data_IF_116457559078
#
_entry.id   IF_116457559078
#
_cell.length_a   1.000
_cell.length_b   1.000
_cell.length_c   1.000
_cell.angle_alpha   90.00
_cell.angle_beta   90.00
_cell.angle_gamma   90.00
#
_symmetry.space_group_name_H-M   'P 1'
#
loop_
_entity.id
_entity.type
_entity.pdbx_description
1 polymer ?
#
# COMPACT_ATOMS: atom_id res chain seq x y z
N UNK A 1 28.02 -17.21 -14.85
CA UNK A 1 27.24 -17.75 -14.21
C UNK A 1 27.02 -16.39 -13.12
N UNK A 2 25.58 -16.26 -12.85
CA UNK A 2 25.15 -14.79 -11.95
C UNK A 2 26.28 -13.64 -12.09
N UNK A 3 26.24 -12.59 -12.96
CA UNK A 3 26.38 -11.40 -12.30
C UNK A 3 24.84 -10.46 -11.98
N UNK A 4 25.60 -10.23 -11.04
CA UNK A 4 24.61 -8.73 -10.13
C UNK A 4 23.35 -8.98 -10.25
N UNK A 5 22.58 -9.74 -8.98
CA UNK A 5 21.42 -9.67 -8.15
C UNK A 5 21.57 -8.24 -7.37
N UNK A 6 21.71 -6.96 -8.23
CA UNK A 6 21.50 -5.50 -7.79
C UNK A 6 20.40 -4.78 -6.86
N UNK A 7 19.51 -5.60 -6.59
CA UNK A 7 18.38 -5.39 -5.74
C UNK A 7 18.11 -6.19 -4.76
N UNK A 8 18.87 -6.38 -3.93
CA UNK A 8 18.80 -7.09 -2.64
C UNK A 8 17.35 -6.24 -1.65
N UNK A 9 15.87 -6.83 -1.93
CA UNK A 9 15.04 -6.31 -1.57
C UNK A 9 15.58 -5.89 0.43
N UNK A 10 15.46 -4.53 0.52
CA UNK A 10 16.17 -4.16 1.84
C UNK A 10 15.36 -5.08 2.95
N UNK A 11 14.44 -5.40 2.96
CA UNK A 11 13.34 -6.23 3.89
C UNK A 11 13.49 -8.17 4.17
N UNK A 12 14.05 -8.27 2.69
CA UNK A 12 14.60 -9.75 2.85
C UNK A 12 15.43 -10.19 3.80
N UNK A 13 15.05 -11.23 5.40
CA UNK A 13 15.62 -11.20 6.08
C UNK A 13 15.59 -10.99 7.13
N UNK A 14 14.70 -9.91 7.44
CA UNK A 14 14.48 -9.69 8.69
C UNK A 14 13.05 -10.23 8.99
N UNK A 15 13.67 -9.58 10.67
CA UNK A 15 12.06 -10.67 11.12
C UNK A 15 11.44 -9.03 11.91
N UNK A 16 9.81 -9.80 11.17
CA UNK A 16 8.65 -9.15 10.78
C UNK A 16 7.57 -9.43 11.81
N UNK A 17 6.44 -8.44 11.91
CA UNK A 17 5.46 -8.90 13.17
C UNK A 17 4.69 -7.83 12.56
N UNK A 18 3.41 -8.22 12.19
CA UNK A 18 1.95 -7.88 11.71
C UNK A 18 1.07 -7.16 13.05
N UNK A 19 1.24 -5.79 13.05
CA UNK A 19 0.80 -5.64 14.40
C UNK A 19 -0.99 -4.80 14.17
N UNK A 20 -1.26 -4.40 13.25
CA UNK A 20 -2.29 -4.47 12.64
C UNK A 20 -2.73 -4.70 11.31
N UNK A 21 -4.02 -5.79 11.32
CA UNK A 21 -4.61 -5.92 10.01
C UNK A 21 -6.30 -6.05 9.94
N UNK A 22 -6.64 -5.28 8.38
CA UNK A 22 -7.61 -5.35 8.65
C UNK A 22 -8.34 -6.87 8.62
N UNK A 23 -8.14 -7.85 8.16
CA UNK A 23 -8.46 -9.45 8.58
C UNK A 23 -7.55 -9.85 9.79
N UNK A 24 -8.12 -10.62 10.14
CA UNK A 24 -7.78 -11.61 11.27
C UNK A 24 -6.97 -12.21 11.28
N UNK A 25 -6.53 -12.95 9.82
CA UNK A 25 -5.74 -14.44 9.98
C UNK A 25 -4.62 -13.96 9.76
N UNK A 26 -4.37 -12.37 9.45
CA UNK A 26 -2.91 -11.89 9.57
C UNK A 26 -2.62 -11.09 10.70
N UNK A 27 -3.39 -11.02 11.31
CA UNK A 27 -3.15 -10.48 12.81
C UNK A 27 -2.01 -11.64 13.80
N UNK A 28 -0.79 -10.72 14.25
CA UNK A 28 -0.10 -11.70 14.85
C UNK A 28 0.62 -12.48 14.03
N UNK A 29 1.25 -12.68 13.25
CA UNK A 29 1.59 -13.07 12.27
C UNK A 29 3.33 -12.61 11.94
N UNK A 30 4.18 -13.51 12.75
CA UNK A 30 5.77 -13.25 12.90
C UNK A 30 6.37 -14.34 12.41
N UNK A 31 7.76 -13.86 11.80
CA UNK A 31 8.50 -14.51 11.41
C UNK A 31 9.46 -13.70 10.24
N UNK A 32 9.84 -14.42 9.73
CA UNK A 32 11.25 -13.87 8.35
C UNK A 32 11.06 -13.27 7.16
N UNK A 33 10.97 -12.29 6.55
CA UNK A 33 10.68 -12.22 5.19
C UNK A 33 11.42 -12.97 4.25
N UNK A 34 11.00 -13.80 3.55
CA UNK A 34 11.95 -15.01 2.50
C UNK A 34 11.46 -14.18 1.13
N UNK A 35 10.48 -13.54 0.83
CA UNK A 35 10.19 -12.86 -0.45
C UNK A 35 9.71 -11.28 -0.70
N UNK A 36 9.56 -10.45 -0.96
CA UNK A 36 9.14 -8.99 -1.62
C UNK A 36 8.58 -8.85 -2.58
N UNK A 37 7.54 -8.79 -2.85
CA UNK A 37 6.90 -8.19 -3.93
C UNK A 37 6.03 -7.08 -3.88
N UNK A 38 5.66 -6.58 -4.91
CA UNK A 38 5.13 -5.14 -5.05
C UNK A 38 3.64 -5.01 -3.65
N UNK A 39 3.38 -5.98 -3.60
CA UNK A 39 2.04 -5.89 -2.89
C UNK A 39 2.04 -7.35 -1.97
N UNK A 40 2.73 -7.62 -1.76
CA UNK A 40 2.58 -8.55 -0.69
C UNK A 40 4.25 -8.94 0.19
N UNK A 41 4.21 -9.32 1.41
CA UNK A 41 5.29 -10.10 2.14
C UNK A 41 5.27 -11.55 2.09
N UNK A 42 6.39 -12.35 2.29
CA UNK A 42 6.04 -13.78 2.38
C UNK A 42 6.94 -13.96 3.27
N UNK A 43 6.03 -14.21 4.50
CA UNK A 43 6.86 -14.55 6.02
C UNK A 43 6.68 -16.04 6.37
N UNK A 44 7.73 -16.30 6.27
CA UNK A 44 8.49 -17.73 7.01
C UNK A 44 7.95 -17.57 8.56
N UNK A 45 7.38 -18.98 8.69
CA UNK A 45 7.27 -19.31 10.36
C UNK A 45 7.07 -20.68 10.70
N UNK A 46 8.58 -20.96 10.94
CA UNK A 46 8.58 -22.82 11.68
C UNK A 46 8.57 -23.40 10.28
N UNK A 47 9.32 -23.33 8.97
CA UNK A 47 9.17 -23.22 7.82
C UNK A 47 7.87 -23.83 6.74
N UNK A 48 6.60 -22.65 7.18
CA UNK A 48 5.66 -22.44 6.64
C UNK A 48 5.84 -21.09 6.19
N UNK A 49 5.67 -20.62 5.39
CA UNK A 49 5.36 -19.90 4.16
C UNK A 49 4.02 -19.04 4.28
N UNK A 50 3.86 -18.06 4.14
CA UNK A 50 2.74 -17.32 4.60
C UNK A 50 2.51 -16.13 3.48
N UNK A 51 1.83 -15.84 3.14
CA UNK A 51 2.01 -14.39 2.48
C UNK A 51 0.98 -13.39 2.51
N UNK A 52 1.57 -12.14 2.93
CA UNK A 52 0.66 -11.42 3.61
C UNK A 52 0.54 -9.91 2.50
N UNK A 53 -0.60 -9.30 2.47
CA UNK A 53 -0.78 -8.93 1.69
C UNK A 53 -0.02 -7.27 2.85
N UNK A 54 0.59 -6.15 2.09
CA UNK A 54 0.54 -4.81 2.38
C UNK A 54 -0.39 -3.68 2.60
N UNK A 55 -1.31 -3.93 1.71
CA UNK A 55 -2.34 -2.99 1.58
C UNK A 55 -3.48 -2.91 3.02
N UNK A 56 -3.18 -4.55 3.35
CA UNK A 56 -4.27 -4.20 4.58
C UNK A 56 -3.62 -4.51 6.11
N UNK A 57 -2.34 -4.75 6.44
CA UNK A 57 -1.33 -5.04 7.34
C UNK A 57 -0.46 -3.90 7.30
N UNK A 58 -0.30 -3.65 8.84
CA UNK A 58 1.14 -2.92 9.26
C UNK A 58 2.02 -3.42 10.03
N UNK A 59 3.71 -3.58 9.48
CA UNK A 59 4.08 -4.50 9.70
C UNK A 59 5.55 -3.36 10.84
N UNK A 60 5.72 -4.33 12.00
CA UNK A 60 6.76 -3.58 12.65
C UNK A 60 8.05 -4.68 12.31
N UNK A 61 8.83 -4.52 11.82
CA UNK A 61 10.31 -4.95 11.42
C UNK A 61 11.44 -4.91 12.65
N UNK A 62 11.75 -5.74 13.34
CA UNK A 62 13.09 -6.04 14.51
C UNK A 62 14.47 -6.21 13.79
N UNK A 63 14.92 -4.92 13.38
CA UNK A 63 16.72 -5.11 13.05
C UNK A 63 16.99 -4.46 14.51
N UNK A 64 18.09 -4.61 14.70
CA UNK A 64 19.03 -4.66 16.37
C UNK A 64 19.34 -3.09 16.17
N UNK A 65 19.44 -2.61 17.43
CA UNK A 65 19.01 -1.45 18.06
C UNK A 65 18.75 -0.26 17.06
N UNK A 66 17.80 -0.38 16.37
CA UNK A 66 16.63 0.81 15.89
C UNK A 66 15.18 0.72 15.08
N UNK A 67 14.20 0.05 16.66
CA UNK A 67 13.01 -0.28 15.53
C UNK A 67 12.10 0.63 14.94
N UNK A 68 12.54 0.83 13.31
CA UNK A 68 11.85 2.00 12.45
C UNK A 68 10.39 1.44 11.92
N UNK A 69 9.34 2.24 12.92
CA UNK A 69 8.07 1.95 11.86
C UNK A 69 7.86 2.82 10.81
N UNK A 70 8.23 1.48 9.31
CA UNK A 70 7.95 1.96 8.28
C UNK A 70 6.37 2.02 7.97
N UNK A 71 5.83 3.27 7.78
CA UNK A 71 4.35 3.41 7.46
C UNK A 71 4.59 3.26 5.51
N UNK A 72 4.16 2.26 4.75
CA UNK A 72 3.72 2.57 3.39
C UNK A 72 2.87 2.99 3.11
N UNK A 73 3.03 4.96 2.83
CA UNK A 73 2.21 5.37 1.79
C UNK A 73 1.67 5.20 0.82
N UNK A 74 0.28 4.56 0.68
CA UNK A 74 0.02 4.42 -0.29
C UNK A 74 -1.42 5.17 -1.38
N UNK A 75 -1.07 6.05 -2.43
CA UNK A 75 -1.74 6.50 -3.39
C UNK A 75 -2.55 5.94 -4.31
N UNK A 76 -3.68 6.16 -4.17
CA UNK A 76 -4.66 5.49 -5.01
C UNK A 76 -4.83 6.30 -6.08
N UNK A 77 -4.76 6.55 -7.34
CA UNK A 77 -5.17 6.85 -8.57
C UNK A 77 -6.57 6.49 -9.21
N UNK A 78 -7.55 7.84 -8.60
CA UNK A 78 -8.79 7.59 -9.58
C UNK A 78 -9.36 8.33 -10.68
N UNK A 79 -10.10 7.51 -11.66
CA UNK A 79 -10.62 8.60 -12.79
C UNK A 79 -11.91 9.15 -12.59
N UNK A 80 -12.05 10.25 -12.10
CA UNK A 80 -12.79 11.15 -12.23
C UNK A 80 -13.28 12.30 -13.25
N UNK A 81 -14.90 12.23 -13.50
CA UNK A 81 -15.55 12.87 -14.53
C UNK A 81 -15.07 14.48 -14.15
N UNK A 82 -14.61 15.42 -14.58
CA UNK A 82 -15.24 16.88 -14.27
C UNK A 82 -16.14 17.29 -14.97
N UNK A 83 -17.38 17.54 -14.22
CA UNK A 83 -18.47 18.41 -14.75
C UNK A 83 -18.22 19.87 -15.17
N UNK A 84 -18.73 20.55 -16.28
CA UNK A 84 -18.36 21.98 -16.86
C UNK A 84 -18.23 23.04 -16.21
N UNK A 85 -18.80 22.50 -14.46
CA UNK A 85 -19.08 23.68 -13.80
C UNK A 85 -17.91 23.55 -12.95
N UNK A 86 -16.91 22.88 -12.92
CA UNK A 86 -16.01 22.53 -12.14
C UNK A 86 -14.54 22.55 -13.11
N UNK A 87 -13.73 23.44 -12.84
CA UNK A 87 -12.54 23.31 -13.63
C UNK A 87 -11.09 22.95 -12.56
N UNK A 88 -10.77 22.05 -12.18
CA UNK A 88 -9.90 21.28 -11.85
C UNK A 88 -8.44 21.74 -12.51
N UNK A 89 -7.46 22.65 -11.64
CA UNK A 89 -6.19 22.59 -12.62
C UNK A 89 -4.50 21.90 -11.06
N UNK A 90 -3.75 21.76 -12.39
CA UNK A 90 -2.82 20.62 -11.83
C UNK A 90 -2.35 21.01 -10.48
N UNK A 91 -2.24 20.69 -8.98
CA UNK A 91 -2.25 21.39 -7.78
C UNK A 91 -3.47 21.62 -7.11
N UNK A 92 -4.22 21.55 -7.80
CA UNK A 92 -5.85 21.50 -6.93
C UNK A 92 -6.13 20.27 -5.60
N UNK A 93 -6.84 20.77 -4.79
CA UNK A 93 -7.61 19.46 -3.69
C UNK A 93 -8.52 19.29 -4.13
N UNK A 94 -8.96 18.06 -4.59
CA UNK A 94 -10.15 17.90 -5.38
C UNK A 94 -11.18 17.27 -4.61
N UNK A 95 -12.59 17.15 -4.26
CA UNK A 95 -13.46 16.30 -3.47
C UNK A 95 -14.15 15.45 -4.61
N UNK A 96 -13.71 14.24 -4.53
CA UNK A 96 -14.70 13.05 -5.45
C UNK A 96 -15.69 12.52 -4.38
N UNK A 97 -16.73 12.00 -5.37
CA UNK A 97 -17.72 11.15 -4.80
C UNK A 97 -18.10 10.15 -5.95
N UNK A 98 -18.47 8.77 -5.80
CA UNK A 98 -19.01 8.01 -5.87
C UNK A 98 -20.65 8.06 -7.17
N UNK A 99 -20.40 7.61 -8.17
CA UNK A 99 -21.41 8.03 -8.93
C UNK A 99 -22.22 6.86 -9.79
N UNK A 100 -22.99 6.61 -10.64
CA UNK A 100 -23.69 5.67 -11.27
C UNK A 100 -21.76 5.36 -12.60
N UNK A 101 -22.10 4.46 -12.84
CA UNK A 101 -20.76 3.86 -13.88
C UNK A 101 -21.05 4.97 -15.35
N UNK A 102 -20.06 5.69 -15.52
CA UNK A 102 -20.30 6.86 -16.78
C UNK A 102 -19.40 5.97 -17.80
N UNK A 103 -18.56 5.58 -17.50
CA UNK A 103 -17.51 4.54 -18.38
C UNK A 103 -17.14 3.31 -17.72
N UNK A 104 -16.27 2.29 -18.81
CA UNK A 104 -16.24 1.46 -18.38
C UNK A 104 -15.36 1.44 -17.43
N UNK A 105 -14.31 3.08 -17.06
CA UNK A 105 -13.51 2.81 -16.14
C UNK A 105 -13.71 4.30 -14.88
N UNK A 106 -14.47 4.94 -15.23
CA UNK A 106 -14.86 5.91 -14.60
C UNK A 106 -16.86 6.65 -13.77
N UNK A 107 -16.36 5.70 -12.55
CA UNK A 107 -17.54 5.59 -11.68
C UNK A 107 -17.64 6.67 -10.25
N UNK A 108 -16.55 7.72 -10.47
CA UNK A 108 -16.40 8.79 -9.76
C UNK A 108 -16.78 10.66 -10.61
N UNK A 109 -17.66 11.41 -9.69
CA UNK A 109 -17.16 12.68 -10.02
C UNK A 109 -17.06 13.52 -9.02
N UNK A 110 -16.14 14.69 -9.47
CA UNK A 110 -15.55 15.59 -9.04
C UNK A 110 -16.55 16.27 -8.44
N UNK A 111 -16.92 17.02 -7.36
CA UNK A 111 -17.90 17.65 -6.69
C UNK A 111 -17.29 18.81 -6.26
N UNK A 112 -16.29 19.15 -5.59
CA UNK A 112 -15.51 20.46 -5.12
C UNK A 112 -14.25 20.89 -5.48
N UNK A 113 -14.21 21.58 -5.75
CA UNK A 113 -12.33 22.05 -5.98
C UNK A 113 -11.78 23.30 -4.40
N UNK A 114 -11.29 22.49 -3.69
CA UNK A 114 -10.74 22.81 -2.04
C UNK A 114 -9.63 24.07 -2.66
N UNK A 115 -9.65 24.87 -3.15
CA UNK A 115 -8.63 25.70 -3.12
C UNK A 115 -7.84 25.86 -1.63
N UNK A 116 -6.76 25.66 -1.71
CA UNK A 116 -5.98 26.22 -0.75
C UNK A 116 -5.55 27.59 -0.88
N UNK A 117 -6.57 28.51 -0.77
CA UNK A 117 -5.95 30.32 -0.83
C UNK A 117 -4.96 30.81 0.21
#
# INVERSE_FOLDING_TARGET
MNSQDFRRRELIGLEVEVIESTCQEHLGIKGRVVDESKNTFTIEQGGREKMVPKDCCKFRFAEGEGSYERYEKRTNSYLAHAPSCIHPELGDSVSIMECRPLSKRVSYVVIENKKQG
#
